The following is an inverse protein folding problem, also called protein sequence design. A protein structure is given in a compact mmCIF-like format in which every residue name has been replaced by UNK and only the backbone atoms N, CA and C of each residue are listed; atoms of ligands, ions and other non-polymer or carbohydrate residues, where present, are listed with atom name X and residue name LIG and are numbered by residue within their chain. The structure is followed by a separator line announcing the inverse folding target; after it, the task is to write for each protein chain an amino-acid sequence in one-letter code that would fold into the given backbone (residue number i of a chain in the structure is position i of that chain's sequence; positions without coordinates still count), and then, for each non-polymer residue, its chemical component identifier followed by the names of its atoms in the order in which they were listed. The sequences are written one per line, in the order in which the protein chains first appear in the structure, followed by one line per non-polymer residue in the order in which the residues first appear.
data_IF_639784309671
#
_entry.id   IF_639784309671
#
_cell.length_a   1.000
_cell.length_b   1.000
_cell.length_c   1.000
_cell.angle_alpha   90.00
_cell.angle_beta   90.00
_cell.angle_gamma   90.00
#
_symmetry.space_group_name_H-M   'P 1'
#
loop_
_entity.id
_entity.type
_entity.pdbx_description
1 polymer ?
#
# COMPACT_ATOMS: atom_id res chain seq x y z
N UNK A 1 10.95 16.81 14.40
CA UNK A 1 11.15 18.08 13.71
C UNK A 1 12.77 17.97 13.06
N UNK A 2 13.03 18.15 12.22
CA UNK A 2 14.82 17.91 11.87
C UNK A 2 15.52 19.05 12.45
N UNK A 3 16.86 18.88 12.72
CA UNK A 3 17.64 20.06 13.19
C UNK A 3 17.71 21.36 12.40
N UNK A 4 18.05 20.88 11.30
CA UNK A 4 17.68 22.27 9.76
C UNK A 4 16.66 22.99 9.90
N UNK A 5 15.26 22.22 10.45
CA UNK A 5 13.99 22.63 10.17
C UNK A 5 13.78 23.70 11.90
N UNK A 6 14.43 22.96 12.52
CA UNK A 6 14.53 23.93 14.14
C UNK A 6 15.79 25.13 14.03
N UNK A 7 16.74 25.32 13.74
CA UNK A 7 17.44 26.13 13.43
C UNK A 7 16.65 27.06 12.50
N UNK A 8 15.69 26.83 11.20
CA UNK A 8 15.22 27.45 10.44
C UNK A 8 14.14 28.26 11.12
N UNK A 9 13.51 27.84 11.86
CA UNK A 9 13.10 28.24 12.97
C UNK A 9 13.26 29.46 13.51
N UNK A 10 14.06 29.12 14.24
CA UNK A 10 15.08 29.71 15.73
C UNK A 10 15.71 31.35 14.70
N UNK A 11 15.99 31.22 13.69
CA UNK A 11 16.65 31.80 12.82
C UNK A 11 15.31 33.08 12.25
N UNK A 12 14.41 32.39 12.17
CA UNK A 12 12.97 33.31 11.64
C UNK A 12 13.60 33.43 10.13
N UNK A 13 13.66 32.62 9.36
CA UNK A 13 14.00 32.46 7.80
C UNK A 13 12.62 32.69 7.22
N UNK A 14 11.69 33.90 7.21
CA UNK A 14 10.01 34.10 6.82
C UNK A 14 10.36 33.18 5.32
N UNK A 15 11.18 32.84 4.81
CA UNK A 15 10.90 32.65 3.22
C UNK A 15 10.51 30.96 3.03
N UNK A 16 11.09 30.55 4.61
CA UNK A 16 10.98 28.98 4.56
C UNK A 16 9.32 28.43 5.60
N UNK A 17 9.24 29.57 6.24
CA UNK A 17 8.15 29.58 7.14
C UNK A 17 6.85 29.53 6.85
N UNK A 18 5.67 28.59 7.01
CA UNK A 18 4.31 28.89 6.37
C UNK A 18 3.62 28.81 8.11
N UNK A 19 2.79 30.14 7.81
CA UNK A 19 2.18 30.08 9.53
C UNK A 19 0.43 29.82 8.61
N UNK A 20 0.05 28.69 9.12
CA UNK A 20 -0.95 28.12 9.26
C UNK A 20 -2.08 28.11 10.78
N UNK A 21 -2.93 28.76 10.93
CA UNK A 21 -3.27 28.30 11.67
C UNK A 21 -3.09 28.48 13.39
N UNK A 22 -1.75 29.39 13.62
CA UNK A 22 -1.13 29.68 14.53
C UNK A 22 0.22 29.33 14.87
N UNK A 23 0.36 28.21 13.71
CA UNK A 23 1.85 27.36 14.38
C UNK A 23 2.71 27.69 12.91
N UNK A 24 3.96 27.96 13.37
CA UNK A 24 5.16 28.07 12.68
C UNK A 24 5.34 26.63 11.87
N UNK A 25 5.68 26.49 10.86
CA UNK A 25 5.93 25.37 10.62
C UNK A 25 6.97 25.17 8.85
N UNK A 26 7.60 24.73 9.31
CA UNK A 26 8.77 24.83 7.90
C UNK A 26 7.80 24.08 6.66
N UNK A 27 8.48 24.71 5.47
CA UNK A 27 7.85 24.24 4.15
C UNK A 27 8.84 23.52 3.93
N UNK A 28 8.85 22.14 4.06
CA UNK A 28 10.10 20.69 4.04
C UNK A 28 10.62 21.02 2.13
N UNK A 29 9.19 21.14 1.40
CA UNK A 29 8.95 21.19 -0.24
C UNK A 29 9.79 22.24 -0.86
N UNK A 30 9.71 23.32 0.07
CA UNK A 30 10.42 24.85 -0.80
C UNK A 30 12.06 24.87 -0.38
N UNK A 31 12.20 24.16 0.52
CA UNK A 31 13.86 24.15 1.22
C UNK A 31 14.21 23.31 0.29
N UNK A 32 13.77 22.00 -0.18
CA UNK A 32 14.04 20.80 -1.36
C UNK A 32 14.08 21.57 -2.64
N UNK A 33 13.45 22.42 -2.78
CA UNK A 33 13.16 22.97 -4.45
C UNK A 33 14.63 24.01 -4.44
N UNK A 34 14.72 24.56 -3.56
CA UNK A 34 15.75 25.71 -2.95
C UNK A 34 17.34 25.41 -3.28
N UNK A 35 17.23 23.78 -2.04
CA UNK A 35 18.40 23.28 -2.30
C UNK A 35 19.11 22.91 -3.29
N UNK A 36 17.56 22.05 -4.68
CA UNK A 36 17.95 21.55 -5.93
C UNK A 36 18.30 22.50 -6.60
N UNK A 37 18.23 23.99 -6.79
CA UNK A 37 18.68 25.30 -7.48
C UNK A 37 19.64 25.85 -6.85
N UNK A 38 20.45 25.46 -5.71
CA UNK A 38 21.30 26.16 -5.52
C UNK A 38 21.38 27.35 -5.04
N UNK A 39 20.13 27.48 -3.93
CA UNK A 39 19.75 29.29 -3.69
C UNK A 39 20.61 29.53 -2.57
N UNK A 40 21.61 30.89 -3.45
CA UNK A 40 22.63 31.36 -2.81
C UNK A 40 22.42 31.67 -1.24
N UNK A 41 20.92 32.26 -0.99
CA UNK A 41 20.29 32.69 0.78
C UNK A 41 20.33 31.49 1.14
N UNK A 42 19.92 29.47 0.84
CA UNK A 42 19.90 28.48 1.29
C UNK A 42 21.71 28.20 2.08
N UNK A 43 22.44 28.48 0.87
CA UNK A 43 23.80 28.06 0.68
C UNK A 43 24.01 29.04 1.82
N UNK A 44 24.03 29.66 2.02
CA UNK A 44 24.90 30.87 3.22
C UNK A 44 24.26 30.34 4.55
N UNK A 45 22.98 30.53 5.00
CA UNK A 45 22.43 29.30 5.80
C UNK A 45 22.95 27.98 6.16
N UNK A 46 23.06 27.40 5.69
CA UNK A 46 23.77 26.15 5.41
C UNK A 46 25.41 26.34 5.65
N UNK A 47 25.79 27.07 4.94
CA UNK A 47 27.27 27.39 5.49
C UNK A 47 27.65 27.54 6.94
N UNK A 48 26.79 28.79 7.02
CA UNK A 48 27.22 29.01 8.78
C UNK A 48 27.11 27.92 9.59
N UNK A 49 25.57 26.94 9.77
CA UNK A 49 25.61 26.71 10.59
C UNK A 49 25.60 24.85 10.39
N UNK A 50 25.47 24.48 8.94
CA UNK A 50 26.17 23.31 8.99
C UNK A 50 27.07 22.85 7.77
N UNK A 51 28.16 23.71 8.12
CA UNK A 51 29.33 23.58 7.21
C UNK A 51 30.10 21.95 7.00
N UNK A 52 30.22 21.38 8.59
CA UNK A 52 30.56 20.28 8.29
C UNK A 52 30.12 18.96 8.39
N UNK A 53 28.60 19.29 8.05
CA UNK A 53 27.73 17.84 8.01
C UNK A 53 27.33 18.02 6.50
N UNK A 54 26.82 19.04 5.44
CA UNK A 54 26.44 19.36 4.18
C UNK A 54 27.66 19.45 3.16
N UNK A 55 29.13 20.06 3.94
CA UNK A 55 29.80 20.54 2.76
C UNK A 55 31.25 19.80 2.94
N UNK A 56 32.04 19.61 1.97
CA UNK A 56 33.22 18.55 1.72
C UNK A 56 34.37 19.45 1.34
N UNK A 57 35.31 20.04 2.03
CA UNK A 57 36.70 20.66 1.82
C UNK A 57 37.23 20.16 0.70
N UNK A 58 37.75 20.57 0.03
CA UNK A 58 38.38 20.08 -1.32
C UNK A 58 39.92 20.14 -0.68
N UNK A 59 40.85 19.75 -1.53
CA UNK A 59 42.21 19.92 -1.31
C UNK A 59 43.01 21.31 -1.17
N UNK A 60 42.30 22.03 -2.11
CA UNK A 60 42.79 23.31 -2.20
C UNK A 60 41.76 24.82 -1.29
N UNK A 61 41.04 24.20 -0.04
CA UNK A 61 40.15 24.90 0.78
C UNK A 61 38.61 25.31 0.03
N UNK A 62 38.57 25.28 -1.44
CA UNK A 62 37.02 25.36 -1.80
C UNK A 62 36.13 24.36 -0.84
N UNK A 63 34.75 24.53 -0.48
CA UNK A 63 33.76 23.75 0.00
C UNK A 63 33.12 23.47 -0.90
N UNK A 64 32.69 22.59 -0.80
CA UNK A 64 31.65 22.15 -2.34
C UNK A 64 30.04 21.35 -1.16
N UNK A 65 29.38 22.10 -1.98
CA UNK A 65 27.77 21.60 -1.12
C UNK A 65 27.80 20.09 -1.70
N UNK A 66 27.38 19.06 -0.71
CA UNK A 66 26.92 17.70 -0.48
C UNK A 66 25.76 17.47 -1.11
N UNK A 67 24.67 17.76 -2.17
CA UNK A 67 23.24 18.19 -2.69
C UNK A 67 22.52 16.65 -2.32
N UNK A 68 23.41 15.70 -2.86
CA UNK A 68 22.64 14.03 -2.39
C UNK A 68 22.42 14.12 -0.71
N UNK A 69 23.76 14.31 -0.16
CA UNK A 69 23.39 14.17 1.63
C UNK A 69 22.31 15.39 2.10
N UNK A 70 22.11 16.29 1.53
CA UNK A 70 21.43 17.27 2.36
C UNK A 70 19.75 17.00 2.26
N UNK A 71 19.84 16.86 0.28
CA UNK A 71 18.21 16.64 0.00
C UNK A 71 17.89 15.09 0.66
N UNK A 72 18.43 13.90 0.97
CA UNK A 72 17.92 12.71 1.75
C UNK A 72 17.98 13.14 2.95
N UNK A 73 18.50 13.76 3.52
CA UNK A 73 18.34 14.07 5.35
C UNK A 73 17.04 15.18 5.25
N UNK A 74 16.61 15.89 4.76
CA UNK A 74 15.38 16.79 4.51
C UNK A 74 14.30 15.71 3.94
N UNK A 75 14.32 14.73 3.49
CA UNK A 75 13.62 13.83 2.77
C UNK A 75 13.43 12.75 3.70
N UNK A 76 14.02 12.28 4.73
CA UNK A 76 13.77 11.52 5.54
C UNK A 76 13.27 12.28 6.92
N UNK A 77 11.64 12.43 6.77
CA UNK A 77 10.74 13.21 7.91
C UNK A 77 10.89 12.37 8.72
N UNK A 78 11.73 11.24 9.16
CA UNK A 78 11.75 10.51 9.96
C UNK A 78 13.19 9.92 10.46
N UNK A 79 14.06 11.23 10.62
CA UNK A 79 15.42 10.26 11.11
C UNK A 79 14.94 10.88 13.11
N UNK A 80 13.74 9.92 13.04
CA UNK A 80 13.56 9.81 14.98
C UNK A 80 14.76 8.87 15.73
N UNK A 81 15.05 9.24 16.82
CA UNK A 81 15.66 8.56 17.70
C UNK A 81 15.49 7.04 17.92
N UNK A 82 14.81 6.58 17.29
CA UNK A 82 14.02 5.32 17.62
C UNK A 82 13.94 4.00 16.65
N UNK A 83 14.59 4.70 14.79
CA UNK A 83 14.38 4.05 13.61
C UNK A 83 15.50 3.66 13.25
N UNK A 84 16.27 1.77 13.25
CA UNK A 84 17.20 1.80 13.14
C UNK A 84 17.68 1.57 11.69
N UNK A 85 16.81 1.88 10.61
CA UNK A 85 16.83 1.28 9.26
C UNK A 85 16.91 2.55 8.72
N UNK A 86 17.07 3.05 7.70
CA UNK A 86 16.68 3.91 6.75
C UNK A 86 15.28 4.24 5.99
N UNK A 87 14.31 2.73 6.35
CA UNK A 87 13.68 2.79 5.80
C UNK A 87 12.29 3.68 6.37
N UNK A 88 11.45 3.95 5.58
CA UNK A 88 10.33 4.48 6.45
C UNK A 88 9.35 3.71 7.04
N UNK A 89 8.65 3.61 8.49
CA UNK A 89 7.63 2.48 9.20
C UNK A 89 6.45 2.41 8.38
N UNK A 90 6.88 2.05 7.30
CA UNK A 90 5.13 1.63 6.09
C UNK A 90 6.00 0.57 5.22
N UNK A 91 4.95 -1.27 5.84
CA UNK A 91 5.46 -1.87 4.63
C UNK A 91 5.13 -1.41 3.76
N UNK A 92 6.17 -1.33 2.27
CA UNK A 92 5.56 -1.20 0.92
C UNK A 92 6.94 -1.87 -0.09
N UNK A 93 6.48 -1.88 -1.27
CA UNK A 93 7.34 -2.69 -2.50
C UNK A 93 8.29 -1.69 -2.60
N UNK A 94 9.56 -1.82 -2.83
CA UNK A 94 10.89 -0.59 -3.63
C UNK A 94 11.40 -0.91 -4.26
N UNK A 95 11.94 -0.25 -5.04
CA UNK A 95 12.65 -0.68 -6.82
C UNK A 95 13.94 -1.04 -5.84
N UNK A 96 14.92 -1.26 -6.83
CA UNK A 96 16.55 -1.38 -6.21
C UNK A 96 17.11 -0.05 -5.96
N UNK A 97 16.54 0.95 -5.50
CA UNK A 97 17.06 2.27 -5.43
C UNK A 97 16.71 3.05 -3.97
N UNK A 98 15.45 1.98 -3.47
CA UNK A 98 14.99 1.77 -2.35
C UNK A 98 13.48 2.85 -2.32
N UNK A 99 12.93 3.35 -3.24
CA UNK A 99 12.18 4.16 -3.60
C UNK A 99 10.77 3.72 -3.38
N UNK A 100 9.75 4.15 -3.09
CA UNK A 100 8.58 3.10 -2.67
C UNK A 100 7.93 3.13 -3.94
N UNK A 101 7.40 2.25 -4.60
CA UNK A 101 6.87 1.58 -5.90
C UNK A 101 5.36 2.68 -5.21
N UNK A 102 4.94 2.83 -3.93
CA UNK A 102 3.70 3.55 -3.94
C UNK A 102 3.46 4.97 -4.43
N UNK A 103 5.02 5.34 -4.42
CA UNK A 103 5.40 6.98 -4.35
C UNK A 103 5.41 7.35 -6.62
N UNK A 104 5.37 6.23 -7.27
CA UNK A 104 6.13 6.23 -8.30
C UNK A 104 4.44 6.24 -9.26
N UNK A 105 3.78 6.96 -10.15
CA UNK A 105 2.92 6.92 -10.90
C UNK A 105 3.27 5.97 -12.17
N UNK A 106 4.14 5.92 -12.54
CA UNK A 106 4.69 4.97 -13.51
C UNK A 106 4.56 3.47 -13.61
N UNK A 107 4.24 3.04 -12.04
CA UNK A 107 4.03 1.76 -12.01
C UNK A 107 2.48 0.72 -12.10
N UNK A 108 2.51 -0.13 -12.97
CA UNK A 108 1.02 -1.00 -12.85
C UNK A 108 1.36 -2.09 -12.39
N UNK A 109 0.17 -2.26 -11.36
CA UNK A 109 0.24 -4.03 -11.28
C UNK A 109 -0.27 -4.15 -11.84
N UNK A 110 0.16 -6.04 -12.91
CA UNK A 110 -0.34 -6.40 -13.37
C UNK A 110 -0.84 -7.68 -12.89
N UNK A 111 -1.66 -8.36 -12.33
CA UNK A 111 -2.30 -9.31 -12.15
C UNK A 111 -3.08 -10.62 -12.69
N UNK A 112 -2.02 -11.20 -13.06
CA UNK A 112 -2.46 -12.29 -14.70
C UNK A 112 -3.71 -13.00 -13.73
N UNK A 113 -4.48 -13.59 -14.13
CA UNK A 113 -6.01 -14.14 -13.97
C UNK A 113 -6.48 -13.47 -12.71
N UNK A 114 -6.57 -12.04 -12.44
CA UNK A 114 -7.63 -11.04 -11.54
C UNK A 114 -8.98 -11.33 -12.31
N UNK A 115 -9.33 -11.68 -13.35
CA UNK A 115 -10.26 -12.04 -13.88
C UNK A 115 -10.70 -13.11 -13.58
N UNK A 116 -10.58 -14.19 -12.98
CA UNK A 116 -11.12 -15.43 -12.75
C UNK A 116 -12.00 -16.07 -12.00
N UNK A 117 -12.55 -16.88 -12.26
CA UNK A 117 -13.78 -17.70 -10.88
C UNK A 117 -13.08 -19.09 -10.78
N UNK A 118 -12.58 -19.10 -9.04
CA UNK A 118 -12.38 -20.50 -9.02
C UNK A 118 -13.67 -21.66 -8.70
N UNK A 119 -13.66 -22.59 -9.38
CA UNK A 119 -14.47 -23.91 -8.90
C UNK A 119 -14.05 -24.79 -7.36
N UNK A 120 -14.84 -24.35 -6.67
CA UNK A 120 -14.17 -25.19 -5.36
C UNK A 120 -15.01 -26.01 -5.27
N UNK A 121 -14.34 -27.46 -5.15
CA UNK A 121 -14.85 -28.77 -5.07
C UNK A 121 -14.93 -29.35 -3.97
N UNK A 122 -14.01 -28.95 -3.25
CA UNK A 122 -13.00 -29.78 -2.03
C UNK A 122 -14.35 -29.58 -1.09
N UNK A 123 -14.26 -30.56 -0.24
CA UNK A 123 -15.26 -29.78 1.53
C UNK A 123 -14.45 -30.67 2.26
N UNK A 124 -13.26 -31.12 2.15
CA UNK A 124 -12.50 -31.32 3.08
C UNK A 124 -11.04 -31.34 2.88
N UNK A 125 -9.63 -30.98 3.50
CA UNK A 125 -8.54 -30.23 3.39
C UNK A 125 -7.45 -31.40 2.60
N UNK A 126 -8.43 -33.27 2.59
CA UNK A 126 -7.35 -34.14 2.01
C UNK A 126 -8.17 -34.72 1.04
N UNK A 127 -8.89 -33.85 -0.03
CA UNK A 127 -9.14 -34.25 -1.12
C UNK A 127 -8.67 -33.42 -2.44
N UNK A 128 -7.69 -34.45 -2.76
CA UNK A 128 -7.09 -33.61 -3.87
C UNK A 128 -8.13 -33.63 -4.99
N UNK A 129 -8.81 -32.86 -5.18
CA UNK A 129 -9.77 -32.81 -6.28
C UNK A 129 -8.93 -31.76 -7.39
N UNK A 130 -9.16 -31.89 -9.03
CA UNK A 130 -8.74 -31.04 -10.06
C UNK A 130 -9.49 -29.41 -9.91
N UNK A 131 -9.02 -28.70 -8.87
CA UNK A 131 -9.37 -27.55 -9.56
C UNK A 131 -9.82 -26.59 -10.29
N UNK A 132 -10.82 -25.77 -10.36
CA UNK A 132 -10.45 -25.11 -12.47
C UNK A 132 -10.80 -23.88 -12.29
N UNK A 133 -9.93 -22.93 -12.54
CA UNK A 133 -9.84 -21.16 -12.67
C UNK A 133 -10.27 -21.24 -14.19
N UNK A 134 -11.63 -20.44 -14.47
CA UNK A 134 -12.69 -20.08 -15.36
C UNK A 134 -11.92 -18.64 -15.63
N UNK A 135 -11.78 -18.54 -16.86
CA UNK A 135 -11.34 -16.78 -17.02
C UNK A 135 -13.12 -16.24 -17.33
N UNK A 136 -13.34 -15.38 -16.48
CA UNK A 136 -14.69 -14.35 -16.78
C UNK A 136 -14.57 -14.08 -18.88
N UNK A 137 -13.41 -13.60 -19.45
CA UNK A 137 -13.87 -13.14 -20.58
C UNK A 137 -14.12 -14.20 -21.59
N UNK A 138 -12.53 -15.80 -21.32
CA UNK A 138 -12.50 -17.10 -22.20
C UNK A 138 -13.99 -17.89 -22.19
N UNK A 139 -14.39 -17.94 -20.61
CA UNK A 139 -15.56 -18.65 -20.15
C UNK A 139 -16.79 -18.44 -19.23
N UNK A 140 -17.18 -17.44 -19.86
CA UNK A 140 -18.60 -16.55 -19.51
C UNK A 140 -19.69 -17.68 -19.55
N UNK A 141 -19.77 -18.44 -20.44
CA UNK A 141 -21.31 -19.49 -20.30
C UNK A 141 -20.78 -20.33 -18.91
N UNK A 142 -19.91 -21.25 -19.16
CA UNK A 142 -19.34 -22.01 -17.75
C UNK A 142 -19.67 -21.01 -16.70
N UNK A 143 -19.62 -19.97 -16.22
CA UNK A 143 -19.49 -19.43 -14.63
C UNK A 143 -20.99 -18.55 -15.00
N UNK A 144 -21.68 -18.62 -15.71
CA UNK A 144 -22.94 -17.84 -15.78
C UNK A 144 -23.85 -19.30 -15.06
N UNK A 145 -23.79 -20.35 -16.08
CA UNK A 145 -24.22 -21.68 -15.69
C UNK A 145 -23.95 -21.83 -13.85
N UNK A 146 -22.37 -22.03 -13.77
CA UNK A 146 -21.99 -22.05 -12.01
C UNK A 146 -22.79 -21.05 -11.14
N UNK A 147 -23.01 -19.83 -11.78
CA UNK A 147 -23.84 -18.50 -10.90
C UNK A 147 -25.48 -18.94 -10.99
N UNK A 148 -25.80 -19.46 -11.87
CA UNK A 148 -27.41 -20.16 -12.38
C UNK A 148 -27.89 -20.77 -11.10
N UNK A 149 -29.25 -20.22 -10.44
CA UNK A 149 -30.14 -21.55 -10.32
C UNK A 149 -30.19 -22.69 -10.00
N UNK A 150 -30.08 -23.22 -8.76
CA UNK A 150 -30.00 -25.04 -9.17
C UNK A 150 -31.12 -25.81 -9.76
N UNK A 151 -31.69 -26.66 -10.04
CA UNK A 151 -32.80 -26.93 -10.25
C UNK A 151 -33.62 -27.35 -8.54
N UNK A 152 -32.58 -28.09 -7.49
CA UNK A 152 -33.09 -28.15 -6.76
C UNK A 152 -32.30 -27.26 -5.49
N UNK A 153 -33.14 -26.40 -5.26
CA UNK A 153 -32.91 -25.07 -4.16
C UNK A 153 -34.05 -25.07 -3.28
N UNK A 154 -34.16 -24.80 -1.98
CA UNK A 154 -35.02 -25.13 -0.90
C UNK A 154 -36.17 -25.84 -0.51
N UNK A 155 -35.78 -27.42 -1.26
CA UNK A 155 -36.88 -28.31 -0.58
C UNK A 155 -37.04 -28.40 0.74
N UNK A 156 -37.87 -28.48 1.35
CA UNK A 156 -37.87 -28.97 3.02
C UNK A 156 -38.72 -30.63 3.35
N UNK A 157 -38.29 -31.52 3.89
CA UNK A 157 -38.51 -32.65 3.55
C UNK A 157 -39.55 -32.37 4.89
N UNK A 158 -40.95 -32.97 4.32
CA UNK A 158 -41.99 -33.25 5.61
C UNK A 158 -42.45 -34.86 5.60
N UNK A 159 -42.11 -35.08 6.97
CA UNK A 159 -42.58 -36.66 7.51
C UNK A 159 -43.51 -36.00 8.61
N UNK A 160 -44.77 -37.09 8.20
CA UNK A 160 -45.57 -37.08 9.09
C UNK A 160 -45.30 -37.74 10.48
N UNK A 161 -45.25 -37.52 11.50
CA UNK A 161 -44.99 -38.23 12.34
C UNK A 161 -46.17 -38.06 13.68
N UNK A 162 -47.26 -38.36 13.98
CA UNK A 162 -48.22 -38.11 14.16
C UNK A 162 -48.88 -36.76 14.76
N UNK A 163 -49.41 -36.29 13.89
CA UNK A 163 -50.11 -34.87 13.96
C UNK A 163 -49.95 -33.69 14.15
N UNK A 164 -48.47 -33.26 14.25
CA UNK A 164 -47.67 -32.33 14.53
C UNK A 164 -46.85 -31.87 13.55
N UNK A 165 -47.26 -30.79 12.50
CA UNK A 165 -46.31 -30.29 11.78
C UNK A 165 -45.07 -29.73 12.12
N UNK A 166 -43.69 -30.54 12.45
CA UNK A 166 -42.16 -29.74 12.72
C UNK A 166 -41.45 -29.83 11.57
N UNK A 167 -41.18 -28.83 11.29
CA UNK A 167 -40.17 -28.10 10.03
C UNK A 167 -38.53 -28.83 10.90
N UNK A 168 -37.99 -30.16 10.46
CA UNK A 168 -36.89 -30.61 10.27
C UNK A 168 -35.66 -30.00 9.48
N UNK A 169 -35.33 -29.31 9.83
CA UNK A 169 -34.30 -28.60 8.48
C UNK A 169 -32.82 -29.89 8.67
N UNK A 170 -33.03 -30.81 8.82
CA UNK A 170 -32.13 -31.84 8.97
C UNK A 170 -32.14 -32.90 7.36
N UNK A 171 -31.75 -32.05 6.33
CA UNK A 171 -30.94 -32.76 5.40
C UNK A 171 -29.66 -32.65 4.71
N UNK A 172 -28.68 -33.36 5.72
CA UNK A 172 -27.46 -33.95 5.25
C UNK A 172 -26.94 -34.64 4.69
N UNK A 173 -27.84 -35.33 4.26
CA UNK A 173 -27.79 -36.46 3.12
C UNK A 173 -28.84 -36.96 2.09
N UNK A 174 -28.83 -35.67 1.14
CA UNK A 174 -29.43 -36.04 -0.67
C UNK A 174 -27.55 -35.56 -1.35
N UNK A 175 -27.45 -36.54 -1.82
CA UNK A 175 -26.09 -36.52 -2.83
C UNK A 175 -26.75 -34.67 -3.44
N UNK A 176 -27.05 -33.79 -3.30
CA UNK A 176 -27.51 -32.48 -4.06
C UNK A 176 -26.28 -32.58 -4.96
N UNK A 177 -26.45 -31.79 -5.94
CA UNK A 177 -25.43 -31.94 -7.22
C UNK A 177 -24.66 -30.42 -6.54
N UNK A 178 -23.40 -30.41 -5.98
CA UNK A 178 -22.38 -29.82 -5.41
C UNK A 178 -23.27 -28.43 -4.80
N UNK A 179 -22.95 -28.09 -3.93
CA UNK A 179 -22.95 -26.76 -3.38
C UNK A 179 -21.15 -26.19 -3.91
N UNK A 180 -21.00 -26.06 -4.48
CA UNK A 180 -19.64 -24.88 -5.75
C UNK A 180 -19.33 -23.98 -4.74
N UNK A 181 -18.79 -23.69 -3.71
CA UNK A 181 -18.08 -22.97 -2.74
C UNK A 181 -17.25 -21.71 -3.69
N UNK A 182 -18.26 -20.66 -4.47
CA UNK A 182 -17.44 -20.06 -5.21
C UNK A 182 -17.15 -18.96 -4.41
N UNK A 183 -15.27 -18.83 -4.37
CA UNK A 183 -14.41 -18.08 -3.83
C UNK A 183 -14.20 -17.07 -5.18
N UNK A 184 -15.38 -15.57 -4.73
CA UNK A 184 -15.05 -14.27 -5.84
C UNK A 184 -13.84 -13.48 -5.12
N UNK A 185 -12.52 -13.29 -5.48
CA UNK A 185 -11.54 -12.36 -4.72
C UNK A 185 -12.25 -11.54 -4.55
N UNK A 186 -12.00 -10.94 -3.02
CA UNK A 186 -12.09 -9.26 -2.90
C UNK A 186 -11.80 -8.22 -3.73
N UNK A 187 -13.03 -7.17 -3.52
CA UNK A 187 -13.00 -6.32 -4.22
C UNK A 187 -11.78 -5.27 -4.00
N UNK A 188 -10.46 -5.58 -5.01
CA UNK A 188 -9.27 -4.32 -4.43
C UNK A 188 -9.63 -2.77 -4.22
N UNK A 189 -9.94 -2.57 -2.97
CA UNK A 189 -9.90 -0.71 -2.25
C UNK A 189 -8.67 -0.32 -2.40
N UNK A 190 -8.64 0.62 -3.36
CA UNK A 190 -7.65 1.30 -3.26
C UNK A 190 -7.86 2.87 -2.49
#
# INVERSE_FOLDING_TARGET
MNKVEEKILEKNIKKYILQKDGEAKVNSNLVKYDARNLDSELLEFLFSEFKNEYFKMLKDGVWVFDKERFLDYISSKNFLSDSYTAFSNKISLCDTLGDSIAQKTEVVLNFPFKDCVLEGGASKDSDKKKEIFFNQTLASEDIDRLFSPKVLHHFSYISEESGKLSEQNDITKIPTSRENSILTPPPLRF
#
